data_IF_707987393076
#
_entry.id   IF_707987393076
#
_cell.length_a   1.000
_cell.length_b   1.000
_cell.length_c   1.000
_cell.angle_alpha   90.00
_cell.angle_beta   90.00
_cell.angle_gamma   90.00
#
_symmetry.space_group_name_H-M   'P 1'
#
loop_
_entity.id
_entity.type
_entity.pdbx_description
1 polymer ?
#
# COMPACT_ATOMS: atom_id res chain seq x y z
N UNK A 1 6.63 -6.92 23.91
CA UNK A 1 6.61 -8.84 23.60
C UNK A 1 5.10 -9.44 24.20
N UNK A 2 3.77 -8.43 23.62
CA UNK A 2 2.45 -9.11 24.13
C UNK A 2 2.19 -10.36 24.09
N UNK A 3 2.07 -10.86 25.47
CA UNK A 3 1.81 -12.30 25.33
C UNK A 3 0.71 -13.13 25.38
N UNK A 4 -0.11 -12.30 24.26
CA UNK A 4 -1.35 -13.24 23.52
C UNK A 4 -1.16 -12.79 22.10
N UNK A 5 -1.92 -13.48 21.27
CA UNK A 5 -1.68 -13.27 19.77
C UNK A 5 -3.22 -12.43 20.04
N UNK A 6 -3.13 -11.60 20.81
CA UNK A 6 -4.47 -10.44 20.58
C UNK A 6 -3.94 -9.64 19.50
N UNK A 7 -4.68 -9.80 18.59
CA UNK A 7 -4.51 -8.34 17.45
C UNK A 7 -4.90 -7.14 18.27
N UNK A 8 -4.31 -6.29 18.72
CA UNK A 8 -5.18 -4.77 19.09
C UNK A 8 -5.83 -4.33 17.80
N UNK A 9 -7.13 -4.04 18.31
CA UNK A 9 -7.79 -3.04 17.43
C UNK A 9 -7.33 -2.56 16.65
N UNK A 10 -6.75 -1.69 16.86
CA UNK A 10 -5.76 -0.72 15.74
C UNK A 10 -5.57 -1.76 14.84
N UNK A 11 -4.44 -2.49 14.86
CA UNK A 11 -3.97 -3.69 13.91
C UNK A 11 -5.12 -4.12 12.92
N UNK A 12 -6.49 -4.87 13.85
CA UNK A 12 -7.16 -5.26 13.28
C UNK A 12 -7.61 -4.29 12.14
N UNK A 13 -7.84 -3.63 12.31
CA UNK A 13 -8.65 -2.10 11.63
C UNK A 13 -7.11 -1.86 10.43
N UNK A 14 -6.16 -1.91 10.56
CA UNK A 14 -4.99 -1.41 9.92
C UNK A 14 -5.04 -2.72 8.94
N UNK A 15 -5.52 -3.98 9.02
CA UNK A 15 -5.65 -5.07 8.34
C UNK A 15 -6.72 -5.23 7.39
N UNK A 16 -8.10 -4.92 8.18
CA UNK A 16 -8.81 -4.29 7.39
C UNK A 16 -9.24 -3.05 6.08
N UNK A 17 -8.22 -2.27 6.66
CA UNK A 17 -8.16 -1.69 5.01
C UNK A 17 -7.47 -1.56 4.43
N UNK A 18 -5.55 -2.35 5.13
CA UNK A 18 -4.87 -3.18 3.84
C UNK A 18 -5.90 -4.09 2.44
N UNK A 19 -6.64 -4.89 3.40
CA UNK A 19 -7.77 -5.95 2.66
C UNK A 19 -8.44 -5.06 1.51
N UNK A 20 -9.27 -3.80 2.08
CA UNK A 20 -10.36 -3.13 1.47
C UNK A 20 -9.31 -2.48 -0.01
N UNK A 21 -8.05 -2.02 0.78
CA UNK A 21 -7.45 -1.09 -0.21
C UNK A 21 -6.76 -1.93 -1.82
N UNK A 22 -6.43 -3.26 -0.77
CA UNK A 22 -5.93 -4.17 -2.11
C UNK A 22 -6.61 -4.51 -2.70
N UNK A 23 -8.17 -4.34 -2.74
CA UNK A 23 -9.57 -5.17 -3.58
C UNK A 23 -9.90 -3.83 -4.51
N UNK A 24 -9.73 -2.88 -3.93
CA UNK A 24 -9.93 -1.53 -4.68
C UNK A 24 -8.56 -1.39 -5.61
N UNK A 25 -7.56 -1.64 -5.64
CA UNK A 25 -6.67 -1.91 -6.68
C UNK A 25 -7.07 -2.66 -7.55
N UNK A 26 -6.91 -4.35 -7.23
CA UNK A 26 -7.80 -5.06 -7.88
C UNK A 26 -8.72 -4.66 -9.17
N UNK A 27 -9.62 -4.26 -8.23
CA UNK A 27 -10.92 -3.30 -8.90
C UNK A 27 -10.64 -2.67 -10.04
N UNK A 28 -9.74 -1.38 -9.80
CA UNK A 28 -8.83 -0.41 -10.42
C UNK A 28 -8.11 -1.39 -11.80
N UNK A 29 -7.67 -2.28 -11.37
CA UNK A 29 -7.00 -2.26 -12.65
C UNK A 29 -7.81 -3.06 -13.56
N UNK A 30 -8.85 -4.20 -13.32
CA UNK A 30 -9.95 -4.20 -14.28
C UNK A 30 -10.87 -3.27 -15.07
N UNK A 31 -10.69 -1.94 -14.11
CA UNK A 31 -10.85 -0.85 -14.83
C UNK A 31 -9.60 -0.07 -15.92
N UNK A 32 -8.35 -0.58 -15.92
CA UNK A 32 -7.43 -0.50 -16.73
C UNK A 32 -6.73 0.99 -16.32
N UNK A 33 -6.91 1.60 -15.06
CA UNK A 33 -6.77 2.40 -14.23
C UNK A 33 -5.28 1.89 -13.51
N UNK A 34 -4.15 1.43 -14.45
CA UNK A 34 -3.03 1.35 -13.60
C UNK A 34 -2.09 2.35 -12.48
N UNK A 35 -2.34 3.80 -12.35
CA UNK A 35 -1.73 4.73 -11.81
C UNK A 35 -2.60 4.75 -10.35
N UNK A 36 -3.66 4.53 -10.28
CA UNK A 36 -4.79 4.33 -9.16
C UNK A 36 -4.81 3.06 -8.74
N UNK A 37 -4.51 2.06 -9.51
CA UNK A 37 -4.40 0.98 -8.75
C UNK A 37 -2.78 0.77 -7.89
N UNK A 38 -2.31 1.18 -8.63
CA UNK A 38 -0.57 1.49 -7.95
C UNK A 38 -0.86 2.00 -6.99
N UNK A 39 -1.62 3.05 -6.48
CA UNK A 39 -1.74 4.08 -5.58
C UNK A 39 -2.82 2.91 -4.48
N UNK A 40 -3.40 2.58 -4.41
CA UNK A 40 -4.14 1.63 -3.73
C UNK A 40 -3.42 0.11 -3.45
N UNK A 41 -2.67 -0.17 -3.78
CA UNK A 41 -1.36 -1.20 -3.76
C UNK A 41 -0.58 -0.61 -2.68
N UNK A 42 0.26 1.15 -2.70
CA UNK A 42 0.74 1.11 -2.17
C UNK A 42 0.18 1.68 -0.27
N UNK A 43 -0.73 1.94 -0.33
CA UNK A 43 -1.60 2.22 0.73
C UNK A 43 -1.69 0.90 1.07
N UNK A 44 -2.12 0.04 0.76
CA UNK A 44 -2.66 -1.27 1.20
C UNK A 44 -1.33 -1.62 2.15
N UNK A 45 0.13 -1.58 1.47
CA UNK A 45 1.49 -2.12 1.75
C UNK A 45 1.59 -1.17 3.36
N UNK A 46 1.26 -0.26 3.15
CA UNK A 46 1.67 0.80 4.28
C UNK A 46 1.02 0.08 4.95
N UNK A 47 -0.82 -0.19 5.21
CA UNK A 47 -1.02 -0.55 6.39
C UNK A 47 -0.35 -2.37 6.86
N UNK A 48 -0.39 -2.80 5.81
CA UNK A 48 0.09 -4.37 6.53
C UNK A 48 1.45 -4.08 6.81
N UNK A 49 2.44 -3.34 6.41
CA UNK A 49 3.44 -2.92 6.76
C UNK A 49 3.32 -2.54 8.56
N UNK A 50 2.43 -1.78 9.23
CA UNK A 50 2.04 -1.40 10.52
C UNK A 50 1.29 -2.52 11.03
N UNK A 51 0.69 -3.93 10.72
CA UNK A 51 0.20 -4.99 11.11
C UNK A 51 1.65 -5.81 11.40
N UNK A 52 2.49 -5.67 10.46
CA UNK A 52 3.61 -6.86 10.69
C UNK A 52 4.87 -6.00 11.57
N UNK A 53 4.68 -4.47 11.67
CA UNK A 53 5.54 -4.04 12.66
C UNK A 53 5.10 -4.72 14.28
N UNK A 54 4.04 -5.32 14.44
CA UNK A 54 3.79 -6.03 15.56
C UNK A 54 3.73 -7.21 16.01
N UNK A 55 3.99 -7.79 14.72
CA UNK A 55 4.03 -9.58 15.02
C UNK A 55 5.24 -9.56 14.75
N UNK A 56 5.92 -8.93 13.53
CA UNK A 56 7.00 -10.03 12.99
C UNK A 56 8.21 -8.69 12.62
N UNK A 57 8.70 -7.93 12.84
CA UNK A 57 9.55 -6.20 12.59
C UNK A 57 10.15 -6.41 11.02
N UNK A 58 11.13 -7.48 11.20
CA UNK A 58 11.70 -7.48 9.84
C UNK A 58 10.96 -7.45 8.42
N UNK A 59 9.85 -7.91 8.53
CA UNK A 59 8.56 -8.55 7.44
C UNK A 59 7.97 -6.82 7.68
N UNK A 60 7.90 -6.30 7.98
CA UNK A 60 7.43 -4.53 8.21
C UNK A 60 7.88 -3.79 7.43
N UNK A 61 9.51 -3.92 6.78
CA UNK A 61 10.41 -3.48 6.21
C UNK A 61 9.89 -3.86 4.75
N UNK A 62 10.06 -5.09 4.52
CA UNK A 62 9.30 -4.80 3.43
C UNK A 62 8.00 -5.02 2.83
N UNK A 63 7.22 -4.37 3.35
CA UNK A 63 5.62 -3.61 3.51
C UNK A 63 5.78 -2.27 3.25
N UNK A 64 6.81 -1.40 3.74
CA UNK A 64 7.54 0.19 3.35
C UNK A 64 8.17 -0.29 2.52
N UNK A 65 8.95 -0.78 1.97
CA UNK A 65 9.63 -0.81 1.21
C UNK A 65 8.38 -1.11 -0.81
N UNK A 66 7.76 -1.56 -0.37
CA UNK A 66 6.79 -1.76 -1.72
C UNK A 66 5.92 -0.37 -2.09
N UNK A 67 5.69 0.23 -0.53
CA UNK A 67 4.32 1.49 -0.22
C UNK A 67 5.42 2.44 -0.96
N UNK A 68 6.79 2.39 -0.87
CA UNK A 68 7.57 3.22 -1.59
C UNK A 68 8.01 3.41 -3.23
N UNK A 69 8.26 2.55 -3.52
CA UNK A 69 8.19 1.99 -4.56
C UNK A 69 7.00 2.19 -5.24
N UNK A 70 5.81 1.83 -4.73
CA UNK A 70 4.60 2.52 -5.48
C UNK A 70 4.40 4.20 -5.17
N UNK A 71 4.75 4.76 -4.75
CA UNK A 71 5.18 6.13 -4.91
C UNK A 71 5.68 6.67 -5.93
N UNK A 72 7.11 6.22 -6.03
CA UNK A 72 8.03 6.59 -6.90
C UNK A 72 7.44 6.29 -8.40
N UNK A 73 7.29 5.40 -8.38
CA UNK A 73 5.97 5.01 -9.22
C UNK A 73 4.84 5.99 -10.03
N UNK A 74 4.05 6.18 -9.26
CA UNK A 74 3.36 7.11 -9.41
C UNK A 74 3.71 8.48 -9.08
N UNK A 75 4.84 8.88 -9.22
CA UNK A 75 5.42 10.30 -8.90
C UNK A 75 6.10 10.77 -10.52
N UNK A 76 6.91 9.39 -10.42
CA UNK A 76 7.65 9.40 -11.95
C UNK A 76 6.27 10.06 -13.61
N UNK A 77 5.02 8.50 -13.07
CA UNK A 77 4.31 8.87 -14.39
C UNK A 77 3.50 10.28 -14.63
N UNK A 78 3.44 10.87 -13.09
CA UNK A 78 3.00 12.46 -13.29
C UNK A 78 3.59 13.46 -13.57
N UNK A 79 5.22 13.11 -13.49
CA UNK A 79 6.17 13.88 -14.41
C UNK A 79 5.95 13.56 -15.59
N UNK A 80 5.92 12.35 -16.16
CA UNK A 80 5.87 11.74 -17.54
C UNK A 80 4.58 12.84 -18.43
N UNK A 81 3.78 12.69 -17.83
CA UNK A 81 2.49 13.33 -18.22
C UNK A 81 2.43 14.73 -17.76
N UNK A 82 2.93 15.62 -17.10
CA UNK A 82 3.26 17.01 -17.01
C UNK A 82 4.11 17.35 -18.46
N UNK A 83 5.42 16.64 -18.52
CA UNK A 83 5.85 16.59 -19.78
C UNK A 83 5.78 16.54 -21.15
N UNK A 84 4.76 15.13 -21.35
CA UNK A 84 3.99 15.28 -22.07
C UNK A 84 2.82 16.21 -22.43
N UNK A 85 2.69 17.01 -21.94
CA UNK A 85 1.33 18.04 -22.04
C UNK A 85 2.50 19.92 -22.25
N UNK A 86 3.64 19.73 -21.95
CA UNK A 86 4.46 20.75 -22.18
C UNK A 86 5.05 20.70 -23.41
N UNK A 87 5.11 19.89 -24.54
CA UNK A 87 5.36 19.19 -25.71
C UNK A 87 4.22 19.99 -26.77
#
# INVERSE_FOLDING_TARGET
MTRNGDLTPISLLALVLSCATTLIGAAMLLWRKPLSASAAYAISSLFAALVMAEWRPPLAFTGLGIALIGLLVGVHMRLQVRAARAH
#
